data_IF_625955521076
#
_entry.id   IF_625955521076
#
_cell.length_a   1.000
_cell.length_b   1.000
_cell.length_c   1.000
_cell.angle_alpha   90.00
_cell.angle_beta   90.00
_cell.angle_gamma   90.00
#
_symmetry.space_group_name_H-M   'P 1'
#
loop_
_entity.id
_entity.type
_entity.pdbx_description
1 polymer ?
#
# COMPACT_ATOMS: atom_id res chain seq x y z
N UNK A 1 -36.13 73.50 5.68
CA UNK A 1 -34.72 73.43 4.73
C UNK A 1 -35.01 74.08 3.58
N UNK A 2 -36.23 73.92 2.78
CA UNK A 2 -36.86 74.98 1.79
C UNK A 2 -36.76 76.18 1.46
N UNK A 3 -37.23 76.78 2.89
CA UNK A 3 -37.31 78.21 3.02
C UNK A 3 -35.14 78.94 3.22
N UNK A 4 -34.75 77.82 3.88
CA UNK A 4 -33.51 78.26 3.94
C UNK A 4 -33.00 77.76 2.34
N UNK A 5 -32.80 77.26 1.83
CA UNK A 5 -32.46 76.95 0.47
C UNK A 5 -32.83 78.09 -0.50
N UNK A 6 -34.36 78.54 -0.43
CA UNK A 6 -35.06 79.40 -0.73
C UNK A 6 -33.95 81.40 -0.67
N UNK A 7 -33.71 81.23 0.79
CA UNK A 7 -33.00 82.66 1.22
C UNK A 7 -31.68 82.59 0.34
N UNK A 8 -30.86 81.32 0.19
CA UNK A 8 -29.29 80.93 0.09
C UNK A 8 -29.89 81.79 -1.75
N UNK A 9 -30.25 80.49 -2.19
CA UNK A 9 -30.57 81.09 -4.03
C UNK A 9 -30.99 82.74 -3.86
N UNK A 10 -31.80 83.34 -3.15
CA UNK A 10 -31.83 84.84 -3.60
C UNK A 10 -30.87 85.88 -2.81
N UNK A 11 -29.89 85.19 -2.03
CA UNK A 11 -28.44 85.88 -1.80
C UNK A 11 -27.82 85.97 -2.71
N UNK A 12 -27.43 84.86 -3.08
CA UNK A 12 -26.34 84.49 -4.65
C UNK A 12 -26.87 85.35 -5.62
N UNK A 13 -27.86 85.31 -5.97
CA UNK A 13 -28.81 85.89 -7.44
C UNK A 13 -28.72 87.77 -6.76
N UNK A 14 -28.51 87.65 -5.89
CA UNK A 14 -28.62 89.59 -5.36
C UNK A 14 -27.73 90.15 -5.14
N UNK A 15 -26.46 89.36 -4.81
CA UNK A 15 -25.48 89.98 -4.46
C UNK A 15 -24.67 90.42 -5.84
N UNK A 16 -23.78 91.58 -5.51
CA UNK A 16 -23.15 92.52 -6.85
C UNK A 16 -21.93 91.40 -7.38
N UNK A 17 -20.96 91.13 -5.91
CA UNK A 17 -20.09 90.10 -6.23
C UNK A 17 -20.20 89.09 -6.85
N UNK A 18 -21.15 87.95 -6.60
CA UNK A 18 -21.82 86.49 -6.56
C UNK A 18 -22.56 86.33 -7.15
N UNK A 19 -23.23 87.20 -7.93
CA UNK A 19 -24.38 87.33 -9.19
C UNK A 19 -24.41 86.22 -10.02
N UNK A 20 -23.00 86.70 -10.91
CA UNK A 20 -21.83 86.33 -11.99
C UNK A 20 -22.11 84.76 -12.17
N UNK A 21 -21.60 83.98 -10.62
CA UNK A 21 -21.22 82.70 -10.27
C UNK A 21 -22.53 82.13 -9.06
N UNK A 22 -23.58 82.84 -9.42
CA UNK A 22 -24.73 82.51 -8.47
C UNK A 22 -25.39 80.80 -9.19
N UNK A 23 -25.13 80.16 -10.40
CA UNK A 23 -25.59 79.20 -10.97
C UNK A 23 -24.24 78.07 -10.55
N UNK A 24 -23.09 78.53 -9.99
CA UNK A 24 -22.23 77.86 -9.00
C UNK A 24 -22.05 77.74 -7.60
N UNK A 25 -23.16 78.06 -7.01
CA UNK A 25 -22.97 78.32 -5.50
C UNK A 25 -24.08 78.29 -5.05
N UNK A 26 -24.04 77.73 -4.05
CA UNK A 26 -24.90 77.09 -2.45
C UNK A 26 -25.23 76.09 -2.23
N UNK A 27 -25.99 75.39 -1.50
CA UNK A 27 -26.25 73.73 -0.98
C UNK A 27 -26.45 72.94 -2.09
N UNK A 28 -27.36 73.34 -2.62
CA UNK A 28 -28.16 72.25 -3.96
C UNK A 28 -26.53 72.32 -4.92
N UNK A 29 -25.84 73.01 -5.47
CA UNK A 29 -24.64 73.04 -5.86
C UNK A 29 -23.59 72.28 -6.12
N UNK A 30 -23.56 72.66 -4.41
CA UNK A 30 -22.33 71.51 -4.07
C UNK A 30 -22.87 70.11 -3.60
N UNK A 31 -23.95 69.73 -3.47
CA UNK A 31 -24.81 68.12 -3.25
C UNK A 31 -24.38 67.76 -4.58
N UNK A 32 -24.66 68.43 -5.63
CA UNK A 32 -24.39 67.50 -7.15
C UNK A 32 -22.93 67.46 -7.31
N UNK A 33 -22.22 68.69 -7.15
CA UNK A 33 -20.76 68.52 -7.30
C UNK A 33 -20.19 67.35 -6.68
N UNK A 34 -20.88 67.11 -5.08
CA UNK A 34 -20.40 66.20 -4.45
C UNK A 34 -20.64 64.30 -4.51
N UNK A 35 -21.89 64.45 -5.10
CA UNK A 35 -22.46 63.55 -5.83
C UNK A 35 -22.34 63.14 -7.15
N UNK A 36 -21.54 64.11 -7.91
CA UNK A 36 -20.60 63.83 -9.65
C UNK A 36 -19.06 63.33 -8.96
N UNK A 37 -18.70 64.11 -7.74
CA UNK A 37 -17.58 63.47 -7.58
C UNK A 37 -17.51 62.28 -7.18
N UNK A 38 -17.82 61.48 -6.21
CA UNK A 38 -18.15 60.40 -5.87
C UNK A 38 -18.54 59.16 -6.41
N UNK A 39 -19.55 59.10 -7.81
CA UNK A 39 -19.75 58.63 -8.38
C UNK A 39 -18.46 58.74 -9.89
N UNK A 40 -17.67 59.58 -9.52
CA UNK A 40 -16.78 59.05 -10.61
C UNK A 40 -15.89 58.55 -9.99
N UNK A 41 -15.31 58.56 -7.85
CA UNK A 41 -14.62 58.14 -7.60
C UNK A 41 -15.09 56.48 -7.30
N UNK A 42 -16.43 56.20 -7.27
CA UNK A 42 -16.94 55.12 -6.93
C UNK A 42 -16.89 53.92 -8.38
N UNK A 43 -16.94 54.93 -9.71
CA UNK A 43 -16.55 54.19 -11.00
C UNK A 43 -15.22 53.98 -11.12
N UNK A 44 -14.24 54.56 -10.50
CA UNK A 44 -12.77 54.27 -10.72
C UNK A 44 -12.05 52.91 -9.91
N UNK A 45 -13.20 52.58 -8.59
CA UNK A 45 -12.42 51.40 -7.66
C UNK A 45 -13.33 50.23 -7.98
N UNK A 46 -14.50 50.38 -8.87
CA UNK A 46 -15.17 49.54 -8.85
C UNK A 46 -14.35 48.15 -9.91
N UNK A 47 -13.51 48.57 -10.76
CA UNK A 47 -12.90 47.11 -11.54
C UNK A 47 -11.73 46.90 -10.23
N UNK A 48 -10.98 47.38 -9.39
CA UNK A 48 -10.49 46.84 -8.46
C UNK A 48 -10.91 46.29 -7.44
N UNK A 49 -12.02 46.12 -7.22
CA UNK A 49 -12.83 45.86 -5.90
C UNK A 49 -13.18 44.57 -6.88
N UNK A 50 -13.88 44.59 -8.19
CA UNK A 50 -14.00 43.14 -8.69
C UNK A 50 -12.66 42.29 -8.83
N UNK A 51 -12.02 42.54 -8.99
CA UNK A 51 -10.70 41.72 -9.11
C UNK A 51 -10.16 41.36 -8.21
N UNK A 52 -10.28 42.12 -6.73
CA UNK A 52 -10.58 41.52 -5.66
C UNK A 52 -11.25 40.16 -5.17
N UNK A 53 -12.39 40.67 -5.57
CA UNK A 53 -13.28 39.59 -5.35
C UNK A 53 -13.21 38.39 -5.79
N UNK A 54 -12.91 38.11 -7.53
CA UNK A 54 -13.03 37.62 -8.48
C UNK A 54 -11.52 36.53 -7.54
N UNK A 55 -10.54 37.27 -7.57
CA UNK A 55 -9.44 36.54 -6.46
C UNK A 55 -10.10 35.84 -5.64
N UNK A 56 -10.51 36.53 -4.99
CA UNK A 56 -10.82 35.57 -3.30
C UNK A 56 -11.97 34.27 -3.83
N UNK A 57 -12.62 34.86 -4.85
CA UNK A 57 -13.57 33.83 -4.93
C UNK A 57 -13.00 32.49 -5.68
N UNK A 58 -11.43 32.92 -5.88
CA UNK A 58 -10.55 31.59 -6.76
C UNK A 58 -10.05 30.80 -5.38
N UNK A 59 -9.52 31.84 -4.65
CA UNK A 59 -8.52 31.19 -3.40
C UNK A 59 -9.96 30.51 -2.56
N UNK A 60 -11.19 31.03 -2.32
CA UNK A 60 -12.14 30.34 -1.48
C UNK A 60 -12.43 28.76 -2.11
N UNK A 61 -12.39 29.03 -3.56
CA UNK A 61 -12.86 27.56 -4.00
C UNK A 61 -11.76 26.61 -4.09
N UNK A 62 -10.54 27.11 -4.51
CA UNK A 62 -9.40 26.25 -3.83
C UNK A 62 -9.58 25.50 -3.06
N UNK A 63 -9.40 26.44 -1.71
CA UNK A 63 -9.49 25.95 -0.46
C UNK A 63 -10.87 24.98 0.04
N UNK A 64 -11.97 24.80 -1.00
CA UNK A 64 -13.19 24.29 -0.62
C UNK A 64 -12.89 22.92 -1.35
N UNK A 65 -11.61 22.99 -2.67
CA UNK A 65 -11.42 21.68 -3.24
C UNK A 65 -10.75 20.96 -2.49
N UNK A 66 -10.39 21.37 -1.83
CA UNK A 66 -9.35 21.14 -0.39
C UNK A 66 -9.42 20.38 0.72
N UNK A 67 -10.62 21.13 1.31
CA UNK A 67 -11.49 20.87 2.83
C UNK A 67 -12.47 19.43 1.82
N UNK A 68 -12.78 19.53 0.62
CA UNK A 68 -13.77 18.66 0.04
C UNK A 68 -15.22 19.00 -0.35
N UNK A 69 -16.39 17.78 0.04
CA UNK A 69 -17.27 18.49 -0.14
C UNK A 69 -18.00 17.85 0.78
N UNK A 70 -19.20 18.46 1.02
CA UNK A 70 -19.76 17.57 2.29
C UNK A 70 -20.69 16.52 2.13
N UNK A 71 -20.59 15.98 3.57
CA UNK A 71 -21.49 14.52 3.03
C UNK A 71 -22.83 14.57 3.27
N UNK A 72 -23.34 13.44 2.25
CA UNK A 72 -24.59 13.78 2.53
C UNK A 72 -25.56 13.45 3.63
N UNK A 73 -26.82 13.25 4.22
CA UNK A 73 -27.56 12.88 5.22
C UNK A 73 -27.96 11.54 4.77
N UNK A 74 -28.18 10.91 3.51
CA UNK A 74 -28.80 9.88 2.60
C UNK A 74 -27.67 8.86 3.03
N UNK A 75 -27.96 7.56 3.42
CA UNK A 75 -27.52 6.48 4.32
C UNK A 75 -26.87 5.73 2.59
N UNK A 76 -27.48 6.11 1.53
CA UNK A 76 -27.34 5.45 0.10
C UNK A 76 -26.02 6.66 -0.29
N UNK A 77 -26.08 7.66 0.09
CA UNK A 77 -24.66 8.75 -0.37
C UNK A 77 -23.60 8.28 0.35
N UNK A 78 -23.79 8.01 1.82
CA UNK A 78 -22.96 8.10 2.85
C UNK A 78 -22.15 6.42 2.37
N UNK A 79 -22.69 5.04 2.02
CA UNK A 79 -22.14 4.19 1.79
C UNK A 79 -21.51 4.22 0.14
N UNK A 80 -21.96 4.65 -0.60
CA UNK A 80 -21.61 5.36 -2.01
C UNK A 80 -19.74 6.00 -1.95
N UNK A 81 -19.87 7.22 -0.81
CA UNK A 81 -18.54 8.05 -0.39
C UNK A 81 -17.54 6.63 0.47
N UNK A 82 -18.05 6.02 0.99
CA UNK A 82 -17.02 5.14 1.72
C UNK A 82 -16.94 3.80 0.83
N UNK A 83 -17.52 3.74 -0.21
CA UNK A 83 -16.76 2.52 -1.50
C UNK A 83 -15.84 3.22 -2.17
N UNK A 84 -16.62 4.88 -2.64
CA UNK A 84 -15.32 5.60 -3.22
C UNK A 84 -14.12 5.98 -2.80
N UNK A 85 -13.88 6.13 -1.52
CA UNK A 85 -13.06 6.35 -0.54
C UNK A 85 -11.89 4.92 -0.70
N UNK A 86 -13.01 3.81 -0.40
CA UNK A 86 -11.93 2.33 -0.65
C UNK A 86 -11.48 2.08 -1.74
N UNK A 87 -12.25 2.59 -3.28
CA UNK A 87 -12.06 2.32 -4.14
C UNK A 87 -10.15 2.98 -4.52
N UNK A 88 -10.26 4.46 -3.89
CA UNK A 88 -9.14 5.61 -3.99
C UNK A 88 -8.23 4.47 -3.35
N UNK A 89 -7.75 4.06 -2.23
CA UNK A 89 -7.17 3.58 -1.37
C UNK A 89 -6.78 2.18 -2.16
N UNK A 90 -7.41 1.43 -2.72
CA UNK A 90 -7.08 0.33 -3.76
C UNK A 90 -6.65 0.29 -4.89
N UNK A 91 -6.36 1.65 -5.47
CA UNK A 91 -6.05 2.36 -6.63
C UNK A 91 -4.72 2.55 -6.13
N UNK A 92 -4.41 3.31 -5.14
CA UNK A 92 -2.99 3.69 -4.88
C UNK A 92 -2.38 2.61 -3.91
N UNK A 93 -2.74 1.44 -3.40
CA UNK A 93 -2.58 0.22 -2.69
C UNK A 93 -1.66 -0.47 -4.43
N UNK A 94 -2.58 -0.97 -5.09
CA UNK A 94 -2.24 -1.70 -6.50
C UNK A 94 -1.18 -1.05 -6.80
N UNK A 95 -1.30 0.51 -7.14
CA UNK A 95 0.34 1.16 -7.69
C UNK A 95 1.37 0.96 -7.07
N UNK A 96 1.28 0.38 -5.69
CA UNK A 96 2.81 0.20 -4.74
C UNK A 96 3.33 -1.24 -5.27
N UNK A 97 2.08 -1.95 -5.46
CA UNK A 97 2.66 -3.62 -5.48
C UNK A 97 3.07 -3.65 -7.13
N UNK A 98 2.78 -2.77 -8.26
CA UNK A 98 2.79 -3.42 -9.72
C UNK A 98 3.94 -2.60 -9.88
N UNK A 99 4.87 -1.70 -8.81
CA UNK A 99 5.81 -1.51 -9.27
C UNK A 99 6.18 0.38 -10.03
N UNK A 100 5.13 0.86 -9.74
CA UNK A 100 4.98 2.60 -9.73
C UNK A 100 5.97 3.20 -8.38
N UNK A 101 6.24 2.05 -7.44
CA UNK A 101 6.71 2.54 -6.36
C UNK A 101 7.77 1.50 -5.89
N UNK A 102 8.42 1.55 -4.67
CA UNK A 102 9.42 0.78 -3.84
C UNK A 102 8.79 -0.28 -3.42
N UNK A 103 7.15 -0.78 -3.30
CA UNK A 103 6.78 -1.62 -2.63
C UNK A 103 7.60 -2.90 -3.52
N UNK A 104 7.07 -3.16 -4.61
CA UNK A 104 7.23 -4.38 -5.40
C UNK A 104 8.51 -4.79 -5.09
N UNK A 105 9.70 -4.10 -5.74
CA UNK A 105 10.93 -4.34 -5.14
C UNK A 105 11.37 -4.31 -4.30
N UNK A 106 10.89 -4.18 -2.65
CA UNK A 106 11.32 -4.61 -1.65
C UNK A 106 10.95 -5.63 -1.41
N UNK A 107 9.60 -6.75 -2.00
CA UNK A 107 9.10 -8.12 -2.14
C UNK A 107 10.31 -8.64 -3.13
N UNK A 108 10.30 -8.58 -4.00
CA UNK A 108 11.54 -8.71 -5.20
C UNK A 108 13.16 -8.59 -3.88
N UNK A 109 13.29 -8.17 -3.16
CA UNK A 109 14.85 -7.77 -2.20
C UNK A 109 14.32 -9.41 -0.87
N UNK A 110 13.51 -9.90 -0.63
CA UNK A 110 13.62 -10.76 0.07
C UNK A 110 13.29 -11.91 -0.65
N UNK A 111 12.87 -12.02 -1.86
CA UNK A 111 13.04 -13.36 -2.76
C UNK A 111 14.52 -13.51 -3.48
N UNK A 112 15.33 -12.42 -3.65
CA UNK A 112 16.23 -12.80 -4.38
C UNK A 112 17.83 -12.52 -3.43
N UNK A 113 17.44 -12.27 -2.37
CA UNK A 113 18.78 -11.55 -1.25
C UNK A 113 18.44 -12.38 -0.05
N UNK A 114 17.08 -12.20 0.31
CA UNK A 114 16.94 -12.85 1.73
C UNK A 114 17.14 -14.42 2.23
N UNK A 115 15.96 -15.13 0.88
CA UNK A 115 16.10 -16.33 1.02
C UNK A 115 17.43 -17.22 0.95
N UNK A 116 17.92 -16.66 -1.05
CA UNK A 116 18.86 -17.49 -0.75
C UNK A 116 19.96 -17.62 0.20
N UNK A 117 20.04 -16.39 0.59
CA UNK A 117 21.07 -15.78 1.55
C UNK A 117 21.12 -16.86 3.39
N UNK A 118 19.02 -17.27 3.56
CA UNK A 118 18.67 -18.36 4.69
C UNK A 118 19.30 -19.08 4.36
N UNK A 119 19.02 -20.18 2.92
CA UNK A 119 19.28 -21.54 2.42
C UNK A 119 20.87 -22.13 2.76
N UNK A 120 21.74 -20.82 2.09
CA UNK A 120 23.18 -20.85 2.55
C UNK A 120 23.78 -20.91 3.60
N UNK A 121 22.56 -20.66 4.20
CA UNK A 121 23.38 -20.46 6.11
C UNK A 121 22.77 -21.92 6.93
N UNK A 122 22.30 -22.58 5.78
CA UNK A 122 21.96 -23.57 6.71
C UNK A 122 23.21 -24.81 7.42
N UNK A 123 22.92 -25.45 8.57
CA UNK A 123 24.26 -26.23 8.82
C UNK A 123 23.95 -27.56 8.08
N UNK A 124 24.06 -27.50 6.65
CA UNK A 124 24.46 -29.08 6.14
C UNK A 124 25.81 -29.73 6.60
N UNK A 125 26.73 -28.62 6.75
CA UNK A 125 28.24 -29.40 6.67
C UNK A 125 28.39 -30.13 8.31
N UNK A 126 27.36 -29.95 9.41
CA UNK A 126 27.31 -30.25 10.84
C UNK A 126 26.20 -31.65 10.43
N UNK A 127 25.24 -31.76 9.82
CA UNK A 127 24.07 -32.78 9.47
C UNK A 127 24.91 -33.74 8.61
N UNK A 128 25.56 -33.52 7.77
CA UNK A 128 25.77 -34.53 6.83
C UNK A 128 27.33 -34.59 7.27
N UNK A 129 28.15 -34.55 8.17
CA UNK A 129 29.25 -35.12 8.92
C UNK A 129 29.19 -36.99 8.93
N UNK A 130 30.30 -36.87 8.83
CA UNK A 130 30.77 -38.33 8.30
C UNK A 130 30.32 -39.57 9.85
N UNK A 131 30.55 -38.46 10.83
CA UNK A 131 29.92 -39.04 12.82
C UNK A 131 28.64 -39.41 12.40
N UNK A 132 27.75 -38.66 11.95
CA UNK A 132 26.42 -38.11 11.68
C UNK A 132 26.16 -39.08 10.23
N UNK A 133 26.14 -39.16 9.35
CA UNK A 133 25.93 -40.29 8.54
C UNK A 133 26.24 -41.33 8.71
N UNK A 134 27.12 -41.64 9.38
CA UNK A 134 27.63 -43.35 10.09
C UNK A 134 26.90 -44.26 11.11
N UNK A 135 26.14 -42.99 11.89
CA UNK A 135 25.61 -43.03 12.99
C UNK A 135 23.64 -43.20 12.50
N UNK A 136 23.18 -42.34 11.75
CA UNK A 136 22.05 -42.47 11.12
C UNK A 136 21.44 -43.43 9.87
N UNK A 137 22.67 -43.57 9.54
CA UNK A 137 22.83 -45.07 7.95
C UNK A 137 22.89 -46.38 8.87
N UNK A 138 23.69 -46.42 10.18
CA UNK A 138 23.76 -48.03 10.88
C UNK A 138 22.35 -47.88 11.73
N UNK A 139 21.79 -46.90 12.29
CA UNK A 139 20.72 -47.04 13.08
C UNK A 139 19.67 -47.13 12.15
N UNK A 140 19.63 -46.67 11.03
CA UNK A 140 18.26 -47.04 9.76
C UNK A 140 18.06 -48.46 9.32
N UNK A 141 19.40 -48.62 9.03
CA UNK A 141 19.32 -50.14 7.98
C UNK A 141 19.46 -50.91 8.77
N UNK A 142 20.33 -51.02 9.83
CA UNK A 142 20.86 -52.03 10.70
C UNK A 142 22.10 -52.97 10.36
N UNK A 143 22.36 -54.05 10.78
CA UNK A 143 23.37 -55.04 10.06
C UNK A 143 22.87 -55.59 8.67
N UNK A 144 22.84 -55.00 7.79
CA UNK A 144 22.25 -55.36 6.32
C UNK A 144 23.53 -56.12 5.92
N UNK A 145 23.57 -57.41 5.24
CA UNK A 145 24.79 -58.06 4.39
C UNK A 145 24.68 -57.46 3.18
N UNK A 146 25.28 -56.55 2.51
CA UNK A 146 25.57 -56.67 1.49
C UNK A 146 25.30 -56.71 -0.40
N UNK A 147 23.88 -56.87 -0.06
CA UNK A 147 23.42 -57.05 -1.84
C UNK A 147 22.29 -55.73 -1.97
N UNK A 148 21.58 -54.74 -1.46
CA UNK A 148 20.71 -53.66 -1.51
C UNK A 148 21.53 -52.33 -0.71
N UNK A 149 21.24 -51.36 -1.33
CA UNK A 149 21.87 -50.29 -1.29
C UNK A 149 20.89 -49.24 0.39
N UNK A 150 21.27 -48.41 0.74
CA UNK A 150 20.76 -48.54 2.32
C UNK A 150 19.55 -47.53 2.46
N UNK A 151 18.55 -47.95 1.72
CA UNK A 151 17.59 -46.78 1.46
C UNK A 151 17.04 -45.99 2.41
N UNK A 152 16.73 -46.68 3.43
CA UNK A 152 16.10 -46.10 4.72
C UNK A 152 16.98 -44.93 5.29
N UNK A 153 18.27 -45.45 5.74
CA UNK A 153 19.51 -43.97 5.98
C UNK A 153 19.86 -43.19 5.08
N UNK A 154 19.48 -43.10 3.69
CA UNK A 154 19.08 -42.37 2.66
C UNK A 154 17.76 -41.37 2.80
N UNK A 155 17.06 -41.90 3.11
CA UNK A 155 15.72 -41.45 3.23
C UNK A 155 15.79 -40.05 4.20
N UNK A 156 16.28 -40.94 5.68
CA UNK A 156 16.13 -40.61 6.56
C UNK A 156 17.00 -39.06 6.70
N UNK A 157 18.47 -39.26 6.18
CA UNK A 157 19.30 -38.41 5.80
C UNK A 157 18.30 -37.05 5.27
N UNK A 158 18.05 -37.60 3.91
CA UNK A 158 16.94 -36.54 3.22
C UNK A 158 16.08 -35.93 4.25
N UNK A 159 15.40 -35.99 5.28
CA UNK A 159 14.16 -35.72 5.13
C UNK A 159 14.77 -35.42 6.11
N UNK A 160 15.71 -35.44 7.49
CA UNK A 160 16.45 -34.60 8.28
C UNK A 160 16.90 -33.10 7.52
N UNK A 161 18.02 -33.61 6.34
CA UNK A 161 18.15 -32.41 5.38
C UNK A 161 17.41 -31.63 5.20
N UNK A 162 15.73 -31.55 4.54
CA UNK A 162 14.72 -31.13 3.88
C UNK A 162 14.09 -30.39 5.23
N UNK A 163 13.99 -31.02 6.62
CA UNK A 163 13.28 -30.46 7.52
C UNK A 163 14.03 -28.67 7.98
N UNK A 164 14.89 -28.62 7.72
CA UNK A 164 15.67 -27.12 7.68
C UNK A 164 15.55 -25.92 6.83
N UNK A 165 14.95 -26.87 5.84
CA UNK A 165 13.76 -25.48 5.10
C UNK A 165 13.29 -25.21 5.25
N UNK A 166 12.30 -25.89 6.64
CA UNK A 166 10.85 -25.26 6.76
C UNK A 166 10.61 -23.67 7.39
N UNK A 167 12.41 -22.92 8.28
CA UNK A 167 12.66 -22.04 8.50
C UNK A 167 12.70 -20.91 7.73
N UNK A 168 13.58 -20.92 6.81
CA UNK A 168 13.34 -19.76 5.86
C UNK A 168 12.41 -19.95 5.25
N UNK A 169 11.48 -20.63 4.77
CA UNK A 169 10.40 -20.75 4.03
C UNK A 169 9.49 -19.95 4.47
N UNK A 170 9.37 -20.62 5.99
CA UNK A 170 8.47 -19.04 6.74
C UNK A 170 8.57 -17.72 6.95
N UNK A 171 9.79 -17.91 7.18
CA UNK A 171 10.79 -16.45 7.59
C UNK A 171 10.17 -15.70 6.42
N UNK A 172 10.02 -16.03 4.97
CA UNK A 172 10.22 -15.71 4.25
C UNK A 172 8.53 -15.20 3.53
N UNK A 173 7.53 -15.89 4.08
CA UNK A 173 6.60 -15.45 4.27
C UNK A 173 6.18 -14.09 5.09
N UNK A 174 6.68 -14.36 6.43
CA UNK A 174 6.82 -13.43 7.46
C UNK A 174 7.40 -12.13 6.77
N UNK A 175 8.71 -12.40 6.28
CA UNK A 175 8.98 -11.04 5.76
C UNK A 175 8.08 -10.23 4.80
N UNK A 176 7.65 -11.01 3.52
CA UNK A 176 6.43 -10.31 2.65
C UNK A 176 5.17 -9.57 3.59
N UNK A 177 4.83 -10.58 4.41
CA UNK A 177 3.73 -9.98 5.55
C UNK A 177 3.92 -8.49 5.97
N UNK A 178 5.32 -8.37 6.77
CA UNK A 178 5.80 -7.25 7.21
C UNK A 178 5.73 -6.36 5.95
N UNK A 179 6.17 -6.40 4.91
CA UNK A 179 6.17 -5.48 3.54
C UNK A 179 4.83 -5.14 3.32
N UNK A 180 3.94 -5.79 3.31
CA UNK A 180 2.62 -5.44 2.79
C UNK A 180 1.59 -5.08 3.86
N UNK A 181 1.99 -4.96 5.24
CA UNK A 181 1.30 -4.22 6.12
C UNK A 181 2.09 -2.81 6.31
N UNK A 182 3.43 -2.74 5.76
CA UNK A 182 3.83 -1.56 6.01
C UNK A 182 3.12 -0.55 4.43
N UNK A 183 2.81 -1.05 3.17
CA UNK A 183 2.36 -1.00 1.87
C UNK A 183 1.29 -0.39 2.24
N UNK A 184 0.32 -1.02 3.15
CA UNK A 184 -1.13 -0.35 3.79
C UNK A 184 -1.10 0.37 4.89
N UNK A 185 -0.18 0.89 4.99
CA UNK A 185 0.10 2.46 6.28
C UNK A 185 0.66 3.20 4.79
N UNK A 186 1.40 3.28 4.37
CA UNK A 186 1.61 4.24 3.17
C UNK A 186 0.51 4.78 2.41
N UNK A 187 -0.06 3.74 1.65
CA UNK A 187 -1.03 3.88 1.09
C UNK A 187 -2.59 4.17 1.49
N UNK A 188 -2.57 3.86 3.12
CA UNK A 188 -3.70 5.03 3.77
C UNK A 188 -3.03 6.92 3.90
N UNK A 189 -1.76 6.64 3.91
CA UNK A 189 -1.03 7.92 4.66
C UNK A 189 -0.58 8.68 2.94
N UNK A 190 -0.98 8.23 1.85
CA UNK A 190 -1.01 9.04 1.02
C UNK A 190 -2.24 9.29 0.02
N UNK A 191 -3.41 8.81 0.62
CA UNK A 191 -5.19 8.73 0.50
C UNK A 191 -5.24 10.30 0.56
N UNK A 192 -5.14 11.64 -0.07
CA UNK A 192 -5.46 12.87 0.89
C UNK A 192 -7.00 13.06 1.08
N UNK A 193 -8.19 12.20 0.17
CA UNK A 193 -9.58 12.30 0.93
C UNK A 193 -9.66 11.86 2.68
N UNK A 194 -8.95 10.06 2.25
CA UNK A 194 -8.80 9.50 3.94
C UNK A 194 -8.80 10.02 4.98
N UNK A 195 -7.71 11.02 4.73
CA UNK A 195 -7.03 11.78 5.98
C UNK A 195 -8.51 12.47 6.68
N UNK A 196 -9.69 13.17 6.03
CA UNK A 196 -10.88 13.70 6.70
C UNK A 196 -11.38 13.14 7.45
N UNK A 197 -11.40 10.92 7.52
CA UNK A 197 -11.89 10.49 7.63
C UNK A 197 -11.17 9.81 8.89
N UNK A 198 -10.94 9.70 10.07
CA UNK A 198 -9.78 9.55 11.13
C UNK A 198 -10.67 7.98 11.40
N UNK A 199 -11.67 7.69 11.73
CA UNK A 199 -12.68 6.85 11.93
C UNK A 199 -12.56 4.94 10.71
N UNK A 200 -12.74 5.69 9.34
CA UNK A 200 -12.38 5.36 8.89
C UNK A 200 -11.38 4.46 8.03
N UNK A 201 -10.46 5.29 8.05
CA UNK A 201 -9.14 5.42 8.28
C UNK A 201 -8.69 4.02 9.00
N UNK A 202 -9.12 4.04 10.43
CA UNK A 202 -8.28 3.34 11.52
C UNK A 202 -9.27 1.50 10.91
N UNK A 203 -10.65 1.79 10.70
CA UNK A 203 -11.12 0.71 10.24
C UNK A 203 -10.31 0.06 8.95
N UNK A 204 -10.64 0.71 8.02
CA UNK A 204 -9.94 -0.38 6.94
C UNK A 204 -8.37 -0.64 7.26
N UNK A 205 -7.88 0.06 8.15
CA UNK A 205 -6.62 -0.02 8.45
C UNK A 205 -6.86 -1.95 9.18
N UNK A 206 -7.67 -1.40 10.33
CA UNK A 206 -8.09 -3.27 11.29
C UNK A 206 -8.34 -4.27 10.09
N UNK A 207 -9.18 -3.72 9.35
CA UNK A 207 -9.84 -4.66 7.98
C UNK A 207 -8.58 -4.95 6.67
N UNK A 208 -8.25 -4.47 6.49
CA UNK A 208 -6.76 -4.76 6.23
C UNK A 208 -5.54 -5.86 6.86
N UNK A 209 -5.20 -4.88 7.69
CA UNK A 209 -4.58 -6.03 8.67
C UNK A 209 -4.86 -7.69 8.93
N UNK A 210 -6.48 -7.51 9.67
CA UNK A 210 -7.15 -8.91 9.46
C UNK A 210 -6.92 -9.68 8.35
N UNK A 211 -6.69 -8.87 7.11
CA UNK A 211 -6.80 -9.98 5.88
C UNK A 211 -5.39 -10.50 5.73
N UNK A 212 -4.72 -9.31 5.75
CA UNK A 212 -3.24 -10.01 5.57
C UNK A 212 -2.67 -11.15 6.92
N UNK A 213 -3.15 -11.24 7.85
CA UNK A 213 -2.91 -12.15 9.04
C UNK A 213 -3.11 -13.82 7.97
N UNK A 214 -4.77 -13.23 7.62
CA UNK A 214 -5.13 -14.77 7.19
C UNK A 214 -4.66 -15.25 6.02
N UNK A 215 -4.35 -14.15 4.97
CA UNK A 215 -3.20 -14.77 3.80
C UNK A 215 -1.94 -14.65 4.23
N UNK A 216 -1.31 -14.28 5.26
CA UNK A 216 -0.11 -14.90 5.49
C UNK A 216 0.02 -16.12 6.41
N UNK A 217 -1.00 -16.86 7.06
CA UNK A 217 -1.06 -17.90 7.31
C UNK A 217 -1.22 -19.19 6.16
N UNK A 218 -2.51 -18.49 5.56
CA UNK A 218 -2.72 -19.69 4.72
C UNK A 218 -1.47 -19.55 3.80
N UNK A 219 -0.52 -18.44 3.46
CA UNK A 219 0.89 -18.36 2.77
C UNK A 219 1.58 -19.82 3.17
N UNK A 220 1.77 -19.36 4.72
CA UNK A 220 2.69 -20.03 5.60
C UNK A 220 2.22 -21.72 5.71
N UNK A 221 0.98 -22.05 5.36
CA UNK A 221 0.75 -23.32 5.62
C UNK A 221 1.50 -23.96 4.11
N UNK A 222 0.91 -23.44 3.35
CA UNK A 222 1.25 -23.80 1.69
C UNK A 222 2.83 -23.80 1.55
N UNK A 223 3.59 -23.06 2.00
CA UNK A 223 4.95 -22.80 2.23
C UNK A 223 5.65 -24.53 2.50
N UNK A 224 5.08 -24.51 3.93
CA UNK A 224 5.39 -25.64 4.91
C UNK A 224 5.34 -26.89 3.78
N UNK A 225 4.11 -26.93 3.54
CA UNK A 225 3.49 -28.51 2.81
C UNK A 225 4.13 -28.45 1.54
N UNK A 226 4.63 -27.44 0.66
CA UNK A 226 5.77 -27.75 -0.65
C UNK A 226 7.14 -27.90 -0.05
N UNK A 227 7.59 -27.87 0.99
CA UNK A 227 8.97 -28.20 1.47
C UNK A 227 8.68 -30.07 2.03
N UNK A 228 7.39 -30.12 2.76
CA UNK A 228 7.17 -31.79 3.26
C UNK A 228 6.65 -32.38 1.68
N UNK A 229 6.12 -32.44 0.78
CA UNK A 229 6.37 -32.78 -0.79
C UNK A 229 7.01 -33.06 -1.00
N UNK A 230 8.06 -31.91 -1.09
CA UNK A 230 9.49 -32.34 -1.54
C UNK A 230 10.27 -33.31 -0.56
N UNK A 231 10.39 -34.30 0.94
CA UNK A 231 10.39 -34.74 1.68
C UNK A 231 9.74 -36.00 1.37
N UNK A 232 8.29 -36.12 1.23
CA UNK A 232 7.49 -37.13 1.04
C UNK A 232 7.98 -37.98 0.21
N UNK A 233 8.25 -37.69 -1.11
CA UNK A 233 8.74 -38.45 -2.50
C UNK A 233 10.11 -38.47 -2.78
N UNK A 234 10.71 -39.43 -2.96
CA UNK A 234 12.53 -39.17 -2.99
C UNK A 234 12.38 -40.06 -5.08
N UNK A 235 12.75 -39.36 -5.79
CA UNK A 235 12.81 -39.30 -7.28
C UNK A 235 13.55 -40.93 -7.61
N UNK A 236 12.69 -41.86 -7.92
CA UNK A 236 13.25 -42.92 -8.39
C UNK A 236 14.54 -42.60 -9.19
N UNK A 237 14.67 -41.79 -9.87
CA UNK A 237 16.08 -41.96 -10.69
C UNK A 237 17.07 -41.51 -9.93
N UNK A 238 17.01 -40.81 -8.54
CA UNK A 238 17.88 -40.38 -7.87
C UNK A 238 18.50 -42.04 -7.26
N UNK A 239 17.81 -42.82 -7.19
CA UNK A 239 17.78 -43.92 -6.52
C UNK A 239 18.79 -45.27 -7.60
N UNK A 240 18.48 -44.74 -9.07
CA UNK A 240 19.09 -45.32 -10.31
C UNK A 240 20.21 -44.87 -10.26
N UNK A 241 20.33 -43.83 -10.12
CA UNK A 241 22.03 -43.05 -10.14
C UNK A 241 22.89 -43.62 -9.48
N UNK A 242 22.47 -44.24 -7.80
CA UNK A 242 23.34 -44.59 -6.95
C UNK A 242 24.27 -45.79 -7.33
N UNK A 243 23.74 -46.98 -7.83
CA UNK A 243 24.77 -47.60 -8.36
C UNK A 243 25.69 -47.70 -9.17
N UNK A 244 25.49 -46.96 -10.50
CA UNK A 244 26.30 -46.29 -11.51
C UNK A 244 27.43 -45.67 -10.90
N UNK A 245 26.77 -45.03 -10.21
CA UNK A 245 28.28 -44.16 -9.35
C UNK A 245 29.32 -44.90 -8.47
N UNK A 246 28.81 -45.95 -8.17
CA UNK A 246 29.68 -47.19 -7.56
C UNK A 246 30.42 -47.73 -8.64
N UNK A 247 30.00 -48.17 -9.88
CA UNK A 247 30.65 -48.74 -11.06
C UNK A 247 31.87 -47.69 -11.64
N UNK A 248 31.30 -46.24 -11.90
CA UNK A 248 32.40 -45.31 -12.36
C UNK A 248 33.64 -44.49 -11.40
N UNK A 249 33.17 -44.96 -9.66
CA UNK A 249 34.78 -44.91 -9.25
C UNK A 249 35.54 -46.07 -8.89
N UNK A 250 34.89 -47.07 -9.59
CA UNK A 250 36.18 -48.43 -9.92
C UNK A 250 36.71 -47.75 -10.97
N UNK A 251 37.97 -48.00 -10.94
CA UNK A 251 38.95 -47.86 -12.19
C UNK A 251 38.77 -48.94 -12.97
N UNK A 252 38.32 -48.79 -14.23
CA UNK A 252 38.30 -50.07 -15.32
C UNK A 252 39.88 -50.85 -15.33
N UNK A 253 40.85 -50.35 -14.59
CA UNK A 253 42.20 -51.35 -14.64
C UNK A 253 42.29 -52.09 -13.87
N UNK A 254 41.50 -52.45 -12.27
CA UNK A 254 41.46 -53.50 -11.39
C UNK A 254 41.11 -55.02 -11.46
N UNK A 255 40.50 -55.70 -12.48
CA UNK A 255 39.99 -57.01 -12.98
C UNK A 255 40.08 -58.00 -11.91
N UNK A 256 40.68 -57.60 -11.04
CA UNK A 256 41.72 -58.90 -10.39
C UNK A 256 41.53 -59.45 -9.17
N UNK A 257 40.90 -58.65 -7.99
CA UNK A 257 40.92 -58.74 -6.92
C UNK A 257 39.61 -58.73 -6.12
N UNK A 258 38.42 -59.58 -6.71
CA UNK A 258 36.70 -59.47 -5.56
C UNK A 258 36.89 -59.30 -4.58
N UNK A 259 37.87 -59.95 -3.96
CA UNK A 259 38.38 -60.04 -2.53
C UNK A 259 38.33 -58.54 -1.33
N UNK A 260 39.05 -57.30 -2.06
CA UNK A 260 39.50 -56.84 -1.76
C UNK A 260 38.56 -55.36 -1.84
N UNK A 261 37.52 -55.16 -2.89
CA UNK A 261 36.55 -54.71 -3.09
C UNK A 261 35.72 -54.71 -1.98
N UNK A 262 35.25 -56.04 -1.74
CA UNK A 262 34.14 -56.07 0.33
C UNK A 262 34.62 -55.65 1.22
N UNK A 263 36.42 -55.49 1.77
CA UNK A 263 36.08 -55.29 2.96
C UNK A 263 36.58 -53.05 2.76
N UNK A 264 36.33 -52.83 1.73
CA UNK A 264 36.19 -51.07 1.20
C UNK A 264 34.66 -50.77 1.63
N UNK A 265 33.76 -51.52 1.46
CA UNK A 265 32.31 -50.95 1.54
C UNK A 265 31.73 -50.74 2.53
N UNK A 266 32.36 -51.09 4.01
CA UNK A 266 31.96 -50.19 5.52
C UNK A 266 33.17 -49.21 5.38
N UNK A 267 34.05 -48.68 4.79
CA UNK A 267 34.85 -47.74 4.90
C UNK A 267 34.46 -46.48 5.12
N UNK A 268 35.18 -45.52 5.89
CA UNK A 268 34.43 -44.50 5.89
C UNK A 268 34.50 -43.98 4.74
N UNK A 269 35.05 -44.01 3.76
CA UNK A 269 34.77 -43.37 2.27
C UNK A 269 33.31 -43.86 1.77
N UNK A 270 32.87 -44.89 2.10
CA UNK A 270 31.23 -45.37 1.71
C UNK A 270 30.33 -44.13 2.27
N UNK A 271 30.62 -44.34 3.19
CA UNK A 271 29.82 -42.54 4.41
C UNK A 271 29.67 -41.75 3.89
N UNK A 272 31.34 -41.21 3.34
CA UNK A 272 31.69 -40.06 2.91
C UNK A 272 30.71 -39.78 1.22
N UNK A 273 30.61 -40.49 0.73
CA UNK A 273 29.46 -40.99 -0.81
C UNK A 273 28.22 -40.92 -0.39
N UNK A 274 27.77 -41.15 1.02
CA UNK A 274 26.54 -41.25 1.19
C UNK A 274 26.10 -39.83 1.54
N UNK A 275 27.16 -39.35 2.39
CA UNK A 275 26.95 -38.04 2.48
C UNK A 275 27.09 -36.72 1.48
N UNK A 276 27.82 -37.37 0.54
CA UNK A 276 28.15 -36.28 -0.68
C UNK A 276 26.63 -36.32 -1.88
N UNK A 277 25.65 -37.53 -1.93
CA UNK A 277 25.33 -37.84 -2.57
C UNK A 277 23.83 -36.79 -2.13
N UNK A 278 23.59 -37.46 -0.94
CA UNK A 278 22.84 -36.18 0.04
C UNK A 278 23.11 -35.11 -0.37
N UNK A 279 23.78 -35.11 -0.23
CA UNK A 279 24.02 -32.82 -0.50
C UNK A 279 23.99 -32.72 -1.51
N UNK A 280 24.29 -33.59 -2.76
CA UNK A 280 23.55 -33.05 -3.98
C UNK A 280 22.09 -33.21 -4.39
N UNK A 281 21.62 -33.71 -4.15
CA UNK A 281 19.79 -34.21 -3.95
C UNK A 281 19.52 -33.11 -3.30
N UNK A 282 19.89 -32.83 -1.92
CA UNK A 282 19.25 -31.38 -1.34
C UNK A 282 19.33 -30.24 -1.51
N UNK A 283 20.95 -29.83 -2.51
CA UNK A 283 21.24 -28.85 -3.48
C UNK A 283 20.46 -28.71 -5.22
N UNK A 284 19.52 -29.77 -5.03
CA UNK A 284 19.03 -29.65 -6.37
C UNK A 284 17.29 -29.65 -6.10
N UNK A 285 17.10 -30.18 -4.75
CA UNK A 285 15.63 -29.80 -4.24
C UNK A 285 15.74 -27.89 -3.66
N UNK A 286 16.63 -27.92 -3.09
CA UNK A 286 17.18 -26.56 -2.46
C UNK A 286 17.04 -25.03 -3.79
N UNK A 287 17.54 -25.68 -4.87
CA UNK A 287 17.46 -25.02 -6.31
C UNK A 287 15.62 -24.72 -6.71
N UNK A 288 14.88 -25.97 -6.52
CA UNK A 288 13.53 -25.93 -6.84
C UNK A 288 13.10 -25.04 -5.85
N UNK A 289 13.41 -25.12 -4.50
CA UNK A 289 12.48 -24.39 -3.51
C UNK A 289 12.60 -22.98 -3.70
N UNK A 290 13.55 -22.76 -4.19
CA UNK A 290 14.06 -21.41 -4.22
C UNK A 290 13.62 -21.05 -5.22
N UNK A 291 12.43 -21.68 -6.50
CA UNK A 291 11.98 -21.14 -7.34
C UNK A 291 10.07 -21.29 -6.90
N UNK A 292 9.98 -22.37 -6.32
CA UNK A 292 8.90 -22.40 -5.87
C UNK A 292 8.14 -21.78 -4.57
N UNK A 293 8.72 -21.09 -3.47
CA UNK A 293 8.82 -20.71 -2.91
C UNK A 293 7.97 -19.54 -2.86
N UNK A 294 9.00 -18.89 -3.84
CA UNK A 294 8.25 -17.30 -3.74
C UNK A 294 6.98 -17.09 -4.66
N UNK A 295 6.80 -18.03 -5.64
CA UNK A 295 5.49 -18.45 -6.10
C UNK A 295 4.39 -18.78 -5.79
N UNK A 296 4.62 -19.47 -4.67
CA UNK A 296 3.01 -19.79 -3.54
C UNK A 296 3.17 -18.85 -2.57
N UNK A 297 3.96 -17.59 -2.20
CA UNK A 297 3.98 -16.60 -1.23
C UNK A 297 3.72 -15.89 -2.26
N UNK A 298 3.86 -15.48 -3.34
CA UNK A 298 3.06 -14.37 -4.16
C UNK A 298 1.50 -15.07 -4.59
N UNK A 299 1.33 -16.03 -4.92
CA UNK A 299 0.17 -16.32 -5.07
C UNK A 299 -0.90 -16.56 -3.89
N UNK A 300 -0.34 -16.80 -2.76
CA UNK A 300 -1.45 -17.31 -1.60
C UNK A 300 -1.26 -15.48 -0.76
N UNK A 301 0.09 -14.81 -0.88
CA UNK A 301 -0.44 -12.96 -0.29
C UNK A 301 -0.45 -12.40 -1.07
N UNK A 302 0.26 -12.10 -1.90
CA UNK A 302 0.52 -10.95 -2.75
C UNK A 302 -0.94 -10.46 -4.00
N UNK A 303 -0.90 -11.30 -4.33
CA UNK A 303 -1.80 -12.00 -5.38
C UNK A 303 -3.29 -11.70 -4.87
N UNK A 304 -3.30 -12.37 -3.44
CA UNK A 304 -4.43 -12.10 -2.80
C UNK A 304 -4.99 -10.76 -2.05
N UNK A 305 -3.98 -10.27 -2.09
CA UNK A 305 -3.78 -8.78 -1.16
C UNK A 305 -3.82 -8.07 -2.06
N UNK A 306 -3.53 -7.78 -3.54
CA UNK A 306 -4.17 -7.01 -4.60
C UNK A 306 -5.67 -7.18 -5.04
N UNK A 307 -6.14 -8.59 -5.07
CA UNK A 307 -7.19 -8.76 -5.33
C UNK A 307 -8.52 -8.68 -4.50
N UNK A 308 -8.42 -8.77 -2.69
CA UNK A 308 -9.37 -9.36 -2.03
C UNK A 308 -9.53 -8.73 -0.34
N UNK A 309 -8.31 -7.77 -0.45
CA UNK A 309 -8.15 -7.13 1.01
C UNK A 309 -9.22 -6.11 1.51
N UNK A 310 -9.74 -6.09 0.80
CA UNK A 310 -11.08 -5.27 1.63
C UNK A 310 -12.29 -5.75 0.96
N UNK A 311 -12.14 -7.06 0.89
CA UNK A 311 -13.99 -8.06 0.50
C UNK A 311 -14.54 -8.16 1.65
N UNK A 312 -13.60 -8.90 2.80
CA UNK A 312 -14.48 -9.02 3.94
C UNK A 312 -15.46 -7.44 4.72
N UNK A 313 -14.38 -6.26 4.45
CA UNK A 313 -14.89 -4.60 4.81
C UNK A 313 -16.45 -4.59 3.89
N UNK A 314 -15.99 -4.80 2.59
CA UNK A 314 -17.25 -4.66 2.14
C UNK A 314 -18.22 -5.59 2.39
N UNK A 315 -18.38 -6.92 2.78
CA UNK A 315 -19.64 -7.52 3.41
C UNK A 315 -20.28 -6.59 4.14
N UNK A 316 -19.05 -6.56 5.62
CA UNK A 316 -19.42 -5.43 6.96
C UNK A 316 -19.82 -4.24 6.16
N UNK A 317 -19.59 -3.46 5.72
CA UNK A 317 -20.16 -2.19 5.68
C UNK A 317 -21.55 -2.31 4.99
N UNK A 318 -21.66 -3.39 4.17
CA UNK A 318 -23.03 -3.45 3.28
C UNK A 318 -24.56 -4.20 4.26
N UNK A 319 -23.76 -4.26 5.77
CA UNK A 319 -24.83 -4.67 6.41
C UNK A 319 -24.92 -3.61 8.03
N UNK A 320 -24.19 -2.21 7.51
CA UNK A 320 -24.37 -1.80 8.23
C UNK A 320 -25.53 -0.32 8.24
N UNK A 321 -26.07 -0.20 8.99
CA UNK A 321 -27.21 0.99 9.50
C UNK A 321 -26.47 2.07 8.90
N UNK A 322 -27.37 3.50 8.81
CA UNK A 322 -27.22 4.73 8.27
C UNK A 322 -26.61 5.19 9.84
N UNK A 323 -26.47 5.04 10.72
CA UNK A 323 -26.43 5.87 12.00
C UNK A 323 -24.24 5.24 12.04
N UNK A 324 -24.47 4.26 11.53
CA UNK A 324 -22.61 3.60 11.64
C UNK A 324 -22.04 4.24 10.86
N UNK A 325 -22.87 4.27 9.74
CA UNK A 325 -22.12 4.87 7.99
C UNK A 325 -21.84 5.94 8.40
N UNK A 326 -22.37 6.60 8.98
CA UNK A 326 -22.47 8.60 9.49
C UNK A 326 -21.05 8.50 10.47
N UNK A 327 -20.61 7.44 11.63
CA UNK A 327 -19.82 7.41 12.85
C UNK A 327 -18.39 6.64 11.78
N UNK A 328 -18.60 6.10 10.79
CA UNK A 328 -17.49 5.77 9.77
C UNK A 328 -17.24 7.64 9.16
N UNK A 329 -17.86 7.95 9.07
CA UNK A 329 -17.49 9.44 7.94
C UNK A 329 -17.49 10.53 8.53
N UNK A 330 -17.07 10.79 10.40
CA UNK A 330 -17.16 11.22 11.41
C UNK A 330 -16.01 12.51 10.83
N UNK A 331 -15.86 13.48 10.80
CA UNK A 331 -15.27 14.58 10.12
C UNK A 331 -14.58 15.15 11.76
N UNK A 332 -13.30 16.17 11.36
CA UNK A 332 -12.74 16.49 12.79
C UNK A 332 -14.15 18.05 13.04
N UNK A 333 -14.73 18.41 14.00
CA UNK A 333 -15.60 19.83 14.13
C UNK A 333 -14.72 20.52 13.63
N UNK A 334 -13.44 20.95 13.26
CA UNK A 334 -12.65 22.07 13.38
C UNK A 334 -13.04 22.05 12.04
N UNK A 335 -12.90 20.95 11.32
CA UNK A 335 -12.60 20.55 9.38
C UNK A 335 -14.18 21.27 9.21
N UNK A 336 -15.38 21.03 9.42
CA UNK A 336 -16.04 20.92 9.48
C UNK A 336 -17.16 22.52 9.60
N UNK A 337 -16.69 23.37 10.86
CA UNK A 337 -16.86 24.51 10.83
C UNK A 337 -15.83 24.80 10.09
N UNK A 338 -14.83 24.86 9.48
CA UNK A 338 -14.08 25.54 8.66
C UNK A 338 -14.60 25.98 7.23
N UNK A 339 -15.16 24.47 7.04
CA UNK A 339 -15.77 24.23 5.48
C UNK A 339 -17.53 24.94 5.68
N UNK A 340 -18.18 25.19 6.52
CA UNK A 340 -18.93 26.10 6.49
C UNK A 340 -18.82 27.63 6.84
N UNK A 341 -17.85 27.77 7.32
CA UNK A 341 -17.46 29.37 7.35
C UNK A 341 -16.87 29.55 5.78
N UNK A 342 -15.98 29.12 5.16
CA UNK A 342 -15.68 29.22 3.66
C UNK A 342 -16.63 29.05 2.62
N UNK A 343 -17.85 28.18 3.10
CA UNK A 343 -19.09 28.04 2.19
C UNK A 343 -19.83 29.11 2.39
N UNK A 344 -19.94 29.70 3.45
CA UNK A 344 -20.82 31.40 3.74
C UNK A 344 -20.17 32.48 3.13
N UNK A 345 -18.58 32.48 3.16
CA UNK A 345 -17.89 33.53 2.79
C UNK A 345 -17.95 33.17 1.00
N UNK A 346 -18.08 32.40 0.23
CA UNK A 346 -18.08 31.99 -0.83
C UNK A 346 -19.10 32.51 -1.54
N UNK A 347 -20.24 32.63 -0.72
CA UNK A 347 -21.98 32.93 -1.15
C UNK A 347 -21.37 34.21 -0.74
N UNK A 348 -21.23 34.60 -0.11
CA UNK A 348 -21.19 36.23 -0.16
C UNK A 348 -20.08 36.99 -0.96
N UNK A 349 -19.44 36.21 -1.44
CA UNK A 349 -18.40 36.80 -2.22
C UNK A 349 -18.90 37.08 -4.08
N UNK A 350 -19.71 35.65 -4.22
CA UNK A 350 -20.32 35.33 -5.12
C UNK A 350 -21.72 36.54 -5.21
N UNK A 351 -22.57 36.80 -4.34
CA UNK A 351 -23.74 37.92 -3.99
C UNK A 351 -23.08 38.94 -4.39
N UNK A 352 -22.20 39.07 -4.20
CA UNK A 352 -21.21 40.85 -4.01
C UNK A 352 -21.07 40.80 -5.86
N UNK A 353 -20.41 40.07 -6.51
CA UNK A 353 -19.98 39.72 -7.68
C UNK A 353 -21.30 39.97 -8.34
N UNK A 354 -22.27 39.19 -8.05
CA UNK A 354 -23.72 39.55 -8.84
C UNK A 354 -24.40 41.09 -8.81
N UNK A 355 -23.86 41.65 -7.39
CA UNK A 355 -24.42 43.07 -7.40
C UNK A 355 -23.20 44.06 -7.91
N UNK A 356 -22.51 43.95 -7.99
CA UNK A 356 -21.67 44.87 -8.80
C UNK A 356 -21.54 44.57 -10.56
N UNK A 357 -21.72 43.20 -10.88
CA UNK A 357 -22.52 43.20 -12.09
C UNK A 357 -23.59 43.75 -12.54
N UNK A 358 -24.40 43.95 -11.77
CA UNK A 358 -25.62 44.54 -11.96
C UNK A 358 -25.89 46.27 -11.83
N UNK A 359 -24.63 46.68 -11.03
CA UNK A 359 -24.44 48.15 -11.74
C UNK A 359 -23.88 48.40 -12.71
N UNK A 360 -22.65 47.25 -13.08
CA UNK A 360 -21.73 47.71 -14.14
C UNK A 360 -22.80 47.45 -15.84
N UNK A 361 -23.49 46.87 -15.90
CA UNK A 361 -24.79 46.51 -17.04
C UNK A 361 -25.81 47.68 -16.90
N UNK A 362 -26.19 48.56 -15.77
CA UNK A 362 -27.09 49.36 -15.73
C UNK A 362 -26.65 50.64 -16.35
N UNK A 363 -26.15 50.30 -17.88
CA UNK A 363 -26.16 51.85 -18.33
C UNK A 363 -27.35 52.47 -19.50
#
# INVERSE_FOLDING_TARGET
>A
MIVARRKEREYFATSPDYGHLAGKMGSEYLAKLLSKHLESVIRSRIPSITSLINKSIEELESEMDHLGRPIAVDAGAQLYTILELCRAFDRIFKEHLDGGRPGGDRIYGVFDNQLPAALRKLPFDRHLSLQNVKKVVSEADGYQPHLIAPEQGYRRLIEGSLSYFRGPAEASADAVHFVLKELVRKSIGETQELKRFPTLQAEIAAAANEALERFRDEGRKTVIRLVDMEASYLTVEFFRKLPQEVEKAGNPGNSGNTASQAVDRYSDGHFRRIGSNVSSYVGMVSETLRTTIPKAIVYCQVREAKLSLLNHFYTQIGRKEAKQLGQLLDEDPAMMERRLQCAKRLELYKAARDEIDSVSWAR
#
